data_IF_734463373448
#
_entry.id   IF_734463373448
#
_cell.length_a   1.000
_cell.length_b   1.000
_cell.length_c   1.000
_cell.angle_alpha   90.00
_cell.angle_beta   90.00
_cell.angle_gamma   90.00
#
_symmetry.space_group_name_H-M   'P 1'
#
loop_
_entity.id
_entity.type
_entity.pdbx_description
1 polymer ?
#
# COMPACT_ATOMS: atom_id res chain seq x y z
N UNK A 1 -31.29 7.01 9.75
CA UNK A 1 -31.58 8.10 8.63
C UNK A 1 -31.17 7.38 7.19
N UNK A 2 -31.66 7.12 6.08
CA UNK A 2 -31.59 6.94 4.56
C UNK A 2 -30.99 8.01 3.82
N UNK A 3 -30.37 8.05 3.13
CA UNK A 3 -29.34 8.55 2.32
C UNK A 3 -30.54 8.27 1.15
N UNK A 4 -30.95 9.00 0.30
CA UNK A 4 -31.92 8.45 -0.61
C UNK A 4 -30.72 9.65 -1.22
N UNK A 5 -30.86 8.58 -2.82
CA UNK A 5 -29.64 9.07 -3.64
C UNK A 5 -30.59 9.50 -5.07
N UNK A 6 -30.44 10.73 -5.38
CA UNK A 6 -31.62 10.82 -6.47
C UNK A 6 -30.93 10.75 -7.52
N UNK A 7 -28.92 10.47 -8.17
CA UNK A 7 -28.99 10.45 -8.99
C UNK A 7 -27.54 8.86 -8.92
N UNK A 8 -26.86 8.08 -9.65
CA UNK A 8 -25.95 7.52 -9.81
C UNK A 8 -24.97 8.24 -10.69
N UNK A 9 -23.66 7.98 -10.52
CA UNK A 9 -22.65 8.13 -10.89
C UNK A 9 -22.47 9.24 -12.80
N UNK A 10 -23.34 8.20 -13.30
CA UNK A 10 -23.85 8.42 -14.57
C UNK A 10 -24.90 9.34 -14.69
N UNK A 11 -25.87 9.10 -13.99
CA UNK A 11 -27.18 9.89 -14.20
C UNK A 11 -26.31 11.65 -13.48
N UNK A 12 -25.99 11.98 -12.83
CA UNK A 12 -25.74 12.97 -11.41
C UNK A 12 -25.34 13.89 -12.95
N UNK A 13 -26.46 14.88 -12.95
CA UNK A 13 -25.92 16.14 -14.06
C UNK A 13 -24.82 17.19 -13.49
N UNK A 14 -23.90 17.39 -14.84
CA UNK A 14 -22.64 18.06 -14.30
C UNK A 14 -23.12 19.22 -13.84
N UNK A 15 -22.25 19.75 -13.31
CA UNK A 15 -22.04 21.15 -12.54
C UNK A 15 -22.11 22.57 -13.30
N UNK A 16 -22.81 23.15 -13.91
CA UNK A 16 -23.27 24.46 -14.84
C UNK A 16 -22.50 25.77 -14.53
N UNK A 17 -22.56 25.44 -12.98
CA UNK A 17 -22.19 26.67 -12.54
C UNK A 17 -20.90 27.49 -12.44
N UNK A 18 -20.35 28.27 -12.93
CA UNK A 18 -19.61 29.18 -13.09
C UNK A 18 -19.47 30.61 -11.88
N UNK A 19 -18.51 31.07 -11.07
CA UNK A 19 -18.37 31.76 -10.55
C UNK A 19 -17.17 32.68 -11.04
N UNK A 20 -16.98 33.76 -10.70
CA UNK A 20 -16.21 34.59 -10.89
C UNK A 20 -14.59 34.68 -10.41
N UNK A 21 -13.73 34.26 -11.00
CA UNK A 21 -12.54 33.66 -10.20
C UNK A 21 -12.09 32.02 -10.07
N UNK A 22 -13.28 31.28 -10.65
CA UNK A 22 -13.45 29.95 -10.87
C UNK A 22 -12.42 29.26 -11.49
N UNK A 23 -11.66 28.25 -11.32
CA UNK A 23 -10.73 27.63 -12.49
C UNK A 23 -10.55 26.37 -12.14
N UNK A 24 -10.90 25.94 -13.28
CA UNK A 24 -11.55 24.27 -13.84
C UNK A 24 -10.23 23.38 -13.36
N UNK A 25 -9.80 23.09 -13.17
CA UNK A 25 -8.58 21.87 -12.90
C UNK A 25 -8.83 20.50 -13.33
N UNK A 26 -8.70 20.30 -14.76
CA UNK A 26 -8.74 19.16 -14.76
C UNK A 26 -7.98 18.00 -14.37
N UNK A 27 -8.56 16.85 -13.46
CA UNK A 27 -8.03 15.86 -13.08
C UNK A 27 -6.85 15.26 -13.80
N UNK A 28 -5.63 14.40 -14.01
CA UNK A 28 -4.74 14.03 -14.74
C UNK A 28 -5.33 12.08 -14.35
N UNK A 29 -6.12 12.09 -15.18
CA UNK A 29 -7.09 10.58 -15.24
C UNK A 29 -5.71 9.65 -15.56
N UNK A 30 -4.24 10.37 -16.12
CA UNK A 30 -3.46 9.57 -16.65
C UNK A 30 -2.61 9.20 -15.30
N UNK A 31 -2.24 9.95 -14.78
CA UNK A 31 -1.56 9.32 -13.42
C UNK A 31 -1.98 7.87 -12.68
N UNK A 32 -0.58 7.31 -12.63
CA UNK A 32 -1.04 5.63 -12.29
C UNK A 32 -1.53 6.00 -10.45
N UNK A 33 -2.46 5.17 -10.62
CA UNK A 33 -3.43 5.36 -8.89
C UNK A 33 -2.44 4.16 -8.50
N UNK A 34 -2.79 4.25 -6.98
CA UNK A 34 -2.13 3.46 -5.95
C UNK A 34 -3.65 2.54 -5.85
N UNK A 35 -3.31 1.10 -5.66
CA UNK A 35 -3.81 -0.11 -5.42
C UNK A 35 -3.70 -0.44 -4.08
N UNK A 36 -4.34 -0.21 -3.19
CA UNK A 36 -4.17 -1.06 -1.67
C UNK A 36 -4.83 -2.55 -2.10
N UNK A 37 -3.88 -3.24 -1.76
CA UNK A 37 -4.64 -4.61 -1.21
C UNK A 37 -4.96 -4.63 0.23
N UNK A 38 -6.34 -4.73 0.22
CA UNK A 38 -7.30 -5.14 1.51
C UNK A 38 -6.23 -6.06 2.68
N UNK A 39 -6.02 -7.46 1.80
CA UNK A 39 -5.59 -8.72 2.65
C UNK A 39 -4.14 -8.08 2.83
N UNK A 40 -3.83 -8.41 4.26
CA UNK A 40 -1.96 -8.68 4.28
C UNK A 40 -1.60 -9.95 4.26
N UNK A 41 -0.79 -9.61 3.61
CA UNK A 41 0.17 -11.18 3.15
C UNK A 41 0.71 -11.95 4.48
N UNK A 42 0.46 -12.73 5.26
CA UNK A 42 1.24 -13.42 6.02
C UNK A 42 3.05 -14.06 5.76
N UNK A 43 4.14 -13.58 6.10
CA UNK A 43 5.11 -13.68 5.32
C UNK A 43 5.86 -14.67 7.08
N UNK A 44 5.42 -14.55 7.33
CA UNK A 44 6.24 -15.71 8.90
C UNK A 44 4.77 -15.94 10.03
N UNK A 45 5.19 -16.73 10.69
CA UNK A 45 4.63 -17.06 11.90
C UNK A 45 5.32 -17.19 13.02
N UNK A 46 6.11 -16.55 14.33
CA UNK A 46 6.70 -16.65 15.13
C UNK A 46 5.51 -16.71 16.63
N UNK A 47 6.42 -17.14 17.43
CA UNK A 47 5.86 -17.02 18.80
C UNK A 47 4.35 -17.34 18.86
N UNK A 48 3.86 -17.83 17.92
CA UNK A 48 1.98 -17.74 17.77
C UNK A 48 1.72 -16.67 17.32
N UNK A 49 2.48 -15.44 16.66
CA UNK A 49 2.29 -14.64 16.03
C UNK A 49 2.10 -14.39 14.38
N UNK A 50 1.20 -14.05 13.71
CA UNK A 50 1.06 -13.75 12.38
C UNK A 50 2.10 -12.55 12.20
N UNK A 51 2.92 -12.59 11.43
CA UNK A 51 3.93 -11.24 10.94
C UNK A 51 3.26 -10.95 9.52
N UNK A 52 2.80 -9.30 9.03
CA UNK A 52 2.20 -9.32 7.99
C UNK A 52 3.22 -8.50 6.99
N UNK A 53 2.88 -8.42 5.80
CA UNK A 53 3.52 -7.62 4.77
C UNK A 53 1.65 -6.99 4.34
N UNK A 54 1.90 -5.28 4.05
CA UNK A 54 1.16 -4.43 3.83
C UNK A 54 1.51 -4.30 2.23
N UNK A 55 0.79 -4.82 1.24
CA UNK A 55 0.91 -4.71 -0.60
C UNK A 55 0.24 -3.66 -1.22
N UNK A 56 1.04 -2.86 -1.79
CA UNK A 56 0.70 -1.89 -2.49
C UNK A 56 1.02 -1.35 -4.19
N UNK A 57 0.28 -1.72 -5.11
CA UNK A 57 0.52 -2.14 -6.11
C UNK A 57 -0.02 -0.94 -7.38
N UNK A 58 0.80 -0.83 -8.49
CA UNK A 58 0.65 0.45 -9.19
C UNK A 58 -1.10 -0.42 -9.78
N UNK A 59 -2.27 0.54 -10.21
CA UNK A 59 -3.71 0.00 -10.12
C UNK A 59 -3.52 -0.28 -11.81
N UNK A 60 -2.83 -0.20 -12.64
CA UNK A 60 -2.70 -1.32 -13.65
C UNK A 60 -0.73 -2.02 -13.80
N UNK A 61 -1.01 -2.94 -13.44
CA UNK A 61 -0.13 -4.00 -13.70
C UNK A 61 -0.17 -4.39 -14.89
N UNK A 62 1.36 -4.71 -15.70
CA UNK A 62 1.36 -5.07 -16.69
C UNK A 62 1.62 -6.59 -16.34
N UNK A 63 1.11 -8.01 -16.48
CA UNK A 63 0.83 -9.35 -16.03
C UNK A 63 2.19 -9.69 -16.67
N UNK A 64 2.68 -9.19 -17.65
CA UNK A 64 4.18 -9.63 -18.63
C UNK A 64 5.46 -9.00 -17.92
N UNK A 65 5.12 -7.84 -17.49
CA UNK A 65 6.21 -7.00 -16.79
C UNK A 65 6.36 -7.32 -15.31
N UNK A 66 7.77 -7.78 -14.58
CA UNK A 66 7.95 -7.09 -13.53
C UNK A 66 8.19 -6.17 -13.09
N UNK A 67 8.11 -5.45 -11.49
CA UNK A 67 8.17 -4.86 -11.13
C UNK A 67 8.91 -4.21 -10.00
N UNK A 68 10.15 -3.50 -9.75
CA UNK A 68 11.23 -3.47 -9.15
C UNK A 68 10.16 -3.12 -7.48
N UNK A 69 10.82 -3.57 -6.20
CA UNK A 69 10.25 -3.52 -5.32
C UNK A 69 10.64 -2.63 -4.17
N UNK A 70 9.66 -1.68 -3.28
CA UNK A 70 10.14 -0.87 -2.40
C UNK A 70 10.27 -1.61 -1.28
N UNK A 71 10.83 -1.95 -0.24
CA UNK A 71 10.60 -2.44 1.05
C UNK A 71 10.15 -1.34 2.04
N UNK A 72 9.33 -1.20 2.47
CA UNK A 72 9.25 -0.09 3.65
C UNK A 72 9.50 -0.66 5.08
N UNK A 73 10.00 -0.48 6.07
CA UNK A 73 10.69 -0.64 7.83
C UNK A 73 9.93 0.42 8.03
N UNK A 74 9.18 0.88 8.60
CA UNK A 74 8.47 1.58 9.57
C UNK A 74 9.50 2.16 10.75
N UNK A 75 10.04 2.74 11.24
CA UNK A 75 10.81 3.42 12.08
C UNK A 75 9.20 3.43 13.60
N UNK A 76 9.25 2.78 14.60
CA UNK A 76 8.39 2.94 15.63
C UNK A 76 9.33 2.96 16.74
N UNK A 77 10.00 2.86 17.22
CA UNK A 77 10.63 3.10 18.15
C UNK A 77 10.51 1.44 19.23
N UNK A 78 10.56 0.60 18.18
CA UNK A 78 10.47 -0.70 18.13
C UNK A 78 9.47 -1.13 19.01
N UNK A 79 8.01 -0.17 19.17
CA UNK A 79 6.70 -0.45 19.84
C UNK A 79 5.59 -0.80 18.21
N UNK A 80 4.52 -1.04 18.55
CA UNK A 80 3.82 -1.99 17.24
C UNK A 80 3.45 -0.59 16.13
N UNK A 81 3.48 -1.58 14.94
CA UNK A 81 3.83 -0.65 14.05
C UNK A 81 2.11 -0.25 13.25
N UNK A 82 1.64 0.33 13.37
CA UNK A 82 0.25 0.13 11.78
C UNK A 82 0.72 0.66 10.45
N UNK A 83 0.80 -0.19 9.57
CA UNK A 83 0.73 -0.42 8.15
C UNK A 83 0.74 0.19 7.32
N UNK A 84 -1.10 1.28 7.97
CA UNK A 84 -1.62 2.09 7.15
C UNK A 84 -1.08 3.70 7.61
N UNK A 85 0.04 3.81 7.95
CA UNK A 85 0.40 4.90 8.27
C UNK A 85 0.96 6.03 7.73
N UNK A 86 2.12 5.06 6.54
CA UNK A 86 2.95 5.76 5.33
C UNK A 86 2.27 5.32 3.88
N UNK A 87 0.67 4.66 3.73
CA UNK A 87 0.24 4.80 2.78
C UNK A 87 -0.15 5.66 1.39
N UNK A 88 -0.36 7.09 2.14
CA UNK A 88 -0.71 7.91 1.54
C UNK A 88 1.15 8.86 0.91
N UNK A 89 2.38 8.88 1.54
CA UNK A 89 3.59 9.50 1.27
C UNK A 89 4.09 7.80 0.36
N UNK A 90 3.84 7.19 0.31
CA UNK A 90 4.37 5.81 -0.39
C UNK A 90 3.23 5.68 -1.59
N UNK A 91 2.55 5.85 -1.92
CA UNK A 91 1.83 6.61 -3.31
C UNK A 91 2.72 7.27 -4.55
N UNK A 92 3.84 8.07 -3.53
CA UNK A 92 4.64 8.57 -4.58
C UNK A 92 5.68 7.52 -5.58
N UNK A 93 5.91 6.56 -4.51
CA UNK A 93 6.86 5.44 -5.40
C UNK A 93 6.21 4.61 -5.96
N UNK A 94 5.23 4.46 -6.08
CA UNK A 94 3.75 3.73 -6.22
C UNK A 94 3.61 4.20 -7.97
N UNK A 95 3.72 5.86 -7.69
CA UNK A 95 3.20 5.99 -9.14
C UNK A 95 4.83 6.19 -10.26
N UNK A 96 5.80 6.47 -9.70
CA UNK A 96 7.28 5.93 -10.11
C UNK A 96 7.05 4.46 -10.10
N UNK A 97 6.55 3.53 -10.66
CA UNK A 97 6.39 2.23 -10.91
C UNK A 97 6.92 0.99 -9.95
N UNK A 98 6.56 1.06 -8.93
CA UNK A 98 7.33 0.38 -7.75
C UNK A 98 5.71 -0.73 -6.96
N UNK A 99 6.28 -1.30 -6.96
CA UNK A 99 5.68 -2.40 -5.91
C UNK A 99 5.78 -1.93 -4.77
N UNK A 100 5.07 -1.55 -3.59
CA UNK A 100 5.48 -1.17 -2.18
C UNK A 100 5.06 -2.46 -1.42
N UNK A 101 5.96 -2.66 -0.68
CA UNK A 101 6.01 -3.86 0.65
C UNK A 101 6.28 -3.00 2.31
N UNK A 102 5.06 -3.05 2.68
CA UNK A 102 5.03 -2.44 4.45
C UNK A 102 5.27 -3.66 5.08
N UNK A 103 6.14 -3.58 5.78
CA UNK A 103 6.92 -4.73 6.86
C UNK A 103 6.23 -4.51 8.17
N UNK A 104 5.54 -5.76 8.75
CA UNK A 104 5.05 -6.04 9.92
C UNK A 104 6.48 -6.48 10.84
N UNK A 105 6.73 -6.41 12.00
CA UNK A 105 8.26 -6.64 12.74
C UNK A 105 7.25 -6.61 14.23
N UNK A 106 7.70 -8.22 14.74
CA UNK A 106 7.31 -8.57 16.09
C UNK A 106 8.06 -6.65 17.21
N UNK A 107 7.01 -6.13 18.06
CA UNK A 107 7.21 -5.01 18.94
C UNK A 107 8.17 -5.51 20.40
N UNK A 108 8.81 -4.18 21.01
CA UNK A 108 9.03 -4.61 22.13
C UNK A 108 7.83 -4.57 23.23
N UNK A 109 7.83 -5.78 24.35
CA UNK A 109 8.54 -6.85 24.44
C UNK A 109 8.64 -8.04 23.78
N UNK A 110 7.56 -8.10 22.96
CA UNK A 110 7.50 -9.51 22.26
C UNK A 110 8.81 -10.49 22.25
N UNK A 111 9.68 -9.48 21.55
CA UNK A 111 10.69 -9.75 21.01
C UNK A 111 12.18 -8.61 21.36
N UNK A 112 13.58 -8.72 21.83
CA UNK A 112 14.65 -8.12 21.88
C UNK A 112 15.10 -7.87 20.88
N UNK A 113 16.11 -7.13 20.50
CA UNK A 113 17.49 -7.37 19.24
C UNK A 113 18.14 -8.26 19.75
N UNK A 114 18.27 -8.21 18.35
CA UNK A 114 18.66 -8.47 16.96
C UNK A 114 16.74 -8.74 16.52
N UNK A 115 15.70 -9.13 17.13
CA UNK A 115 14.55 -10.64 16.70
C UNK A 115 14.07 -9.40 15.76
N UNK A 116 13.65 -7.96 15.63
CA UNK A 116 13.42 -7.27 14.83
C UNK A 116 13.48 -6.87 13.27
N UNK A 117 15.23 -7.26 13.48
CA UNK A 117 15.72 -7.40 12.32
C UNK A 117 15.74 -8.70 11.73
N UNK A 118 15.54 -9.60 12.19
CA UNK A 118 15.21 -10.76 11.75
C UNK A 118 14.22 -10.78 11.41
N UNK A 119 13.14 -10.43 11.94
CA UNK A 119 11.74 -10.56 11.56
C UNK A 119 11.80 -9.61 10.12
N UNK A 120 12.41 -8.53 9.82
CA UNK A 120 12.56 -8.12 8.66
C UNK A 120 13.24 -8.29 7.51
N UNK A 121 14.09 -8.99 7.66
CA UNK A 121 14.86 -9.72 6.73
C UNK A 121 14.20 -11.08 6.28
N UNK A 122 13.30 -11.73 7.03
CA UNK A 122 12.67 -12.82 7.14
C UNK A 122 11.69 -12.18 5.77
N UNK A 123 11.20 -11.04 6.29
CA UNK A 123 10.18 -10.73 5.22
C UNK A 123 10.59 -10.55 3.68
N UNK A 124 12.08 -9.90 3.73
CA UNK A 124 12.74 -10.10 2.29
C UNK A 124 12.80 -11.17 1.27
N UNK A 125 13.51 -12.35 2.33
CA UNK A 125 13.42 -13.30 2.10
C UNK A 125 12.20 -14.01 1.14
N UNK A 126 10.57 -13.86 1.91
CA UNK A 126 9.85 -14.23 1.40
C UNK A 126 9.28 -13.92 0.34
N UNK A 127 9.75 -12.09 0.67
CA UNK A 127 9.31 -11.56 -1.18
C UNK A 127 10.31 -11.65 -2.01
N UNK A 128 11.63 -12.40 -1.89
CA UNK A 128 11.92 -12.48 -3.07
C UNK A 128 12.13 -14.18 -3.46
N UNK A 129 11.52 -15.27 -2.29
CA UNK A 129 11.30 -16.30 -2.76
C UNK A 129 9.42 -16.27 -3.53
N UNK A 130 8.79 -15.17 -3.35
CA UNK A 130 7.73 -15.40 -3.84
C UNK A 130 7.69 -13.95 -4.99
N UNK A 131 8.83 -13.66 -5.57
CA UNK A 131 8.58 -12.37 -6.20
C UNK A 131 7.77 -12.55 -7.28
N UNK A 132 7.97 -13.26 -7.97
CA UNK A 132 7.29 -14.38 -9.45
C UNK A 132 5.73 -14.37 -9.26
N UNK A 133 4.99 -15.06 -8.08
CA UNK A 133 3.84 -14.82 -7.80
C UNK A 133 3.24 -13.51 -7.40
N UNK A 134 4.15 -12.48 -7.02
CA UNK A 134 4.00 -10.93 -6.26
C UNK A 134 3.90 -10.02 -7.71
N UNK A 135 4.57 -10.08 -8.63
CA UNK A 135 5.05 -9.71 -10.01
C UNK A 135 6.15 -8.52 -9.67
N UNK A 136 7.00 -9.12 -8.82
CA UNK A 136 8.50 -8.62 -8.37
C UNK A 136 9.43 -8.96 -9.30
N UNK A 137 10.84 -7.72 -9.29
CA UNK A 137 11.44 -8.03 -10.11
C UNK A 137 12.70 -8.33 -9.26
#
# INVERSE_FOLDING_TARGET
>A
MGWNYQYTYETMPACEEQADGMRVIAGDTSAYRANLIPEDVVYAAKDGKALHLKMIYPERLDEEKPYPLYVHIQGSAWQKQNLFNHVGDLQAVVRAGYIVAIVEYRPTPDVIFPGQVEDAKDAIRYLAAHAKELGID
#
